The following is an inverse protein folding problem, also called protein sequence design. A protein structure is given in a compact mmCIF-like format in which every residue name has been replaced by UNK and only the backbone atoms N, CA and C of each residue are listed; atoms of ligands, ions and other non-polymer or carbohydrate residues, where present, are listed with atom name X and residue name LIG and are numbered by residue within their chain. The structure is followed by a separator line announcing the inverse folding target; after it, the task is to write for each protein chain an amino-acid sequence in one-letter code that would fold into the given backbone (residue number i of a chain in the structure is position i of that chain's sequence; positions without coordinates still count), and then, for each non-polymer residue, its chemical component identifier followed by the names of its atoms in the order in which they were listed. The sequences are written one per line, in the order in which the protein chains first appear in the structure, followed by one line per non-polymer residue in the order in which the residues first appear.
data_IF_334856275115
#
_entry.id   IF_334856275115
#
_cell.length_a   1.000
_cell.length_b   1.000
_cell.length_c   1.000
_cell.angle_alpha   90.00
_cell.angle_beta   90.00
_cell.angle_gamma   90.00
#
_symmetry.space_group_name_H-M   'P 1'
#
loop_
_entity.id
_entity.type
_entity.pdbx_description
1 polymer ?
#
# COMPACT_ATOMS: atom_id res chain seq x y z
N UNK A 1 -38.84 -25.80 14.01
CA UNK A 1 -38.16 -24.69 14.67
C UNK A 1 -36.55 -24.71 14.33
N UNK A 2 -35.77 -25.71 14.09
CA UNK A 2 -34.27 -25.56 13.32
C UNK A 2 -34.50 -24.67 11.94
N UNK A 3 -35.68 -24.93 10.81
CA UNK A 3 -35.63 -24.01 9.69
C UNK A 3 -35.05 -22.47 9.72
N UNK A 4 -35.61 -21.71 11.01
CA UNK A 4 -35.59 -20.48 11.30
C UNK A 4 -34.32 -19.86 12.12
N UNK A 5 -33.52 -20.85 12.64
CA UNK A 5 -32.55 -20.44 13.15
C UNK A 5 -31.38 -20.78 12.27
N UNK A 6 -31.57 -21.66 11.13
CA UNK A 6 -30.38 -21.99 10.17
C UNK A 6 -30.68 -20.79 8.69
N UNK A 7 -31.61 -20.24 8.77
CA UNK A 7 -31.80 -19.23 7.90
C UNK A 7 -30.86 -17.93 8.48
N UNK A 8 -31.62 -17.48 9.84
CA UNK A 8 -30.62 -16.56 10.77
C UNK A 8 -29.18 -16.37 10.74
N UNK A 9 -28.51 -18.05 11.14
CA UNK A 9 -27.16 -18.08 10.88
C UNK A 9 -26.57 -17.87 9.58
N UNK A 10 -27.04 -18.33 8.49
CA UNK A 10 -26.52 -18.39 7.31
C UNK A 10 -26.53 -16.19 6.93
N UNK A 11 -27.70 -15.75 7.29
CA UNK A 11 -27.65 -14.72 6.75
C UNK A 11 -27.22 -13.43 7.64
N UNK A 12 -26.47 -13.82 9.06
CA UNK A 12 -25.60 -13.22 9.74
C UNK A 12 -24.14 -13.55 8.96
N UNK A 13 -23.58 -14.38 9.04
CA UNK A 13 -22.35 -14.67 8.53
C UNK A 13 -22.55 -14.15 7.14
N UNK A 14 -22.81 -14.04 6.17
CA UNK A 14 -22.99 -13.51 4.51
C UNK A 14 -22.79 -12.28 4.76
N UNK A 15 -23.46 -11.52 6.09
CA UNK A 15 -23.46 -9.84 6.03
C UNK A 15 -22.17 -9.68 6.30
N UNK A 16 -21.53 -10.38 7.21
CA UNK A 16 -20.03 -10.68 8.11
C UNK A 16 -19.14 -10.29 7.24
N UNK A 17 -19.35 -11.36 6.23
CA UNK A 17 -18.11 -11.93 5.10
C UNK A 17 -17.96 -10.61 4.07
N UNK A 18 -19.24 -10.22 3.72
CA UNK A 18 -19.71 -9.09 2.67
C UNK A 18 -18.98 -8.18 3.30
N UNK A 19 -19.27 -7.21 4.62
CA UNK A 19 -18.55 -6.20 5.07
C UNK A 19 -17.02 -6.31 4.92
N UNK A 20 -16.73 -7.40 5.29
CA UNK A 20 -15.05 -7.73 5.40
C UNK A 20 -14.35 -7.87 3.94
N UNK A 21 -15.36 -8.86 3.37
CA UNK A 21 -14.80 -8.25 1.53
C UNK A 21 -15.19 -6.77 1.16
N UNK A 22 -15.64 -6.12 1.15
CA UNK A 22 -16.26 -5.04 0.95
C UNK A 22 -14.98 -4.27 1.74
N UNK A 23 -14.96 -4.18 2.58
CA UNK A 23 -14.07 -3.46 3.23
C UNK A 23 -12.54 -3.56 3.16
N UNK A 24 -11.83 -5.08 2.84
CA UNK A 24 -11.07 -5.10 1.85
C UNK A 24 -10.47 -4.46 0.14
N UNK A 25 -11.83 -4.93 -0.23
CA UNK A 25 -11.98 -4.41 -1.75
C UNK A 25 -11.99 -2.60 -1.72
N UNK A 26 -12.49 -2.25 -0.95
CA UNK A 26 -11.57 -0.64 -0.61
C UNK A 26 -10.38 -0.17 -0.57
N UNK A 27 -10.15 -0.69 0.86
CA UNK A 27 -8.33 -0.72 0.74
C UNK A 27 -7.13 -1.28 -0.20
N UNK A 28 -7.84 -1.91 -0.78
CA UNK A 28 -7.53 -2.22 -2.34
C UNK A 28 -7.35 -1.19 -3.27
N UNK A 29 -8.53 -0.74 -3.42
CA UNK A 29 -8.87 0.41 -4.55
C UNK A 29 -8.30 1.80 -3.74
N UNK A 30 -8.38 2.19 -2.85
CA UNK A 30 -7.28 3.39 -2.53
C UNK A 30 -5.98 3.00 -2.30
N UNK A 31 -5.64 1.79 -2.18
CA UNK A 31 -3.58 1.98 -2.44
C UNK A 31 -3.97 1.72 -4.16
N UNK A 32 -4.30 1.40 -5.03
CA UNK A 32 -4.31 1.35 -6.30
C UNK A 32 -4.36 2.60 -7.28
N UNK A 33 -5.35 3.19 -6.54
CA UNK A 33 -5.33 4.58 -7.01
C UNK A 33 -4.27 5.75 -6.58
N UNK A 34 -3.82 5.37 -5.37
CA UNK A 34 -2.35 6.10 -5.10
C UNK A 34 -1.60 5.91 -5.97
N UNK A 35 -1.42 4.10 -5.94
CA UNK A 35 -0.13 3.89 -7.80
C UNK A 35 -0.09 4.60 -8.63
N UNK A 36 -1.58 4.65 -8.83
CA UNK A 36 -1.74 5.15 -10.65
C UNK A 36 -1.05 6.51 -10.47
N UNK A 37 -1.87 7.48 -9.53
CA UNK A 37 -1.67 8.70 -9.11
C UNK A 37 0.25 9.43 -9.01
N UNK A 38 1.20 8.02 -8.52
CA UNK A 38 2.65 8.18 -8.58
C UNK A 38 3.23 8.11 -9.41
N UNK A 39 2.64 6.54 -10.17
CA UNK A 39 3.24 6.53 -11.60
C UNK A 39 3.01 7.43 -12.95
N UNK A 40 2.10 8.42 -12.31
CA UNK A 40 1.83 9.84 -13.34
C UNK A 40 2.72 11.09 -12.76
N UNK A 41 3.27 10.83 -11.51
CA UNK A 41 4.05 11.53 -10.72
C UNK A 41 3.19 13.18 -10.60
N UNK A 42 2.06 13.14 -9.92
CA UNK A 42 1.09 13.62 -9.78
C UNK A 42 1.80 14.49 -8.65
N UNK A 43 2.08 15.49 -8.81
CA UNK A 43 2.28 16.62 -7.14
C UNK A 43 1.46 17.16 -6.62
N UNK A 44 0.20 16.59 -7.03
CA UNK A 44 -1.23 16.91 -6.06
C UNK A 44 -1.08 15.81 -4.62
N UNK A 45 0.07 14.65 -4.50
CA UNK A 45 0.06 13.81 -3.61
C UNK A 45 0.60 14.32 -2.48
N UNK A 46 1.62 15.64 -2.70
CA UNK A 46 1.90 16.17 -1.82
C UNK A 46 1.50 16.91 -0.60
N UNK A 47 0.18 17.35 -1.01
CA UNK A 47 -0.86 17.41 -0.42
C UNK A 47 -2.15 16.75 0.47
N UNK A 48 -2.11 15.77 -0.13
CA UNK A 48 -3.05 14.73 0.18
C UNK A 48 -2.87 13.79 1.68
N UNK A 49 -4.11 14.00 2.82
CA UNK A 49 -3.78 13.38 3.78
C UNK A 49 -3.38 11.85 3.78
N UNK A 50 -4.11 11.13 2.47
CA UNK A 50 -3.54 9.75 2.99
C UNK A 50 -2.15 8.95 2.31
N UNK A 51 -1.16 10.48 2.14
CA UNK A 51 0.29 9.89 1.63
C UNK A 51 0.76 10.44 2.73
N UNK A 52 2.03 9.51 3.46
CA UNK A 52 3.21 10.65 4.23
C UNK A 52 4.29 10.44 3.54
N UNK A 53 4.67 11.97 2.97
CA UNK A 53 6.04 11.82 2.47
C UNK A 53 7.08 12.52 3.19
N UNK A 54 8.06 11.42 3.28
CA UNK A 54 9.22 11.51 4.46
C UNK A 54 10.36 11.80 3.53
N UNK A 55 11.57 13.39 3.99
CA UNK A 55 12.95 13.40 3.08
C UNK A 55 13.69 12.57 4.03
N UNK A 56 14.38 11.77 3.39
CA UNK A 56 15.61 10.82 3.68
C UNK A 56 16.65 11.83 3.81
N UNK A 57 17.26 12.80 4.56
CA UNK A 57 18.62 13.79 4.56
C UNK A 57 19.88 12.72 4.94
N UNK A 58 19.72 11.44 5.68
CA UNK A 58 21.07 11.04 5.93
C UNK A 58 20.59 9.54 5.99
N UNK A 59 21.99 8.58 5.04
CA UNK A 59 22.15 7.71 4.81
C UNK A 59 23.04 6.53 6.02
N UNK A 60 23.36 5.55 6.25
CA UNK A 60 24.03 4.76 6.90
C UNK A 60 25.84 4.88 5.99
N UNK A 61 26.51 4.95 7.15
CA UNK A 61 28.03 5.36 7.32
C UNK A 61 28.11 4.26 5.92
N UNK A 62 28.83 4.58 5.14
CA UNK A 62 29.80 4.60 4.01
C UNK A 62 28.28 4.25 2.73
N UNK A 63 27.48 4.76 2.72
CA UNK A 63 26.36 5.15 1.48
C UNK A 63 25.97 6.40 1.10
N UNK A 64 26.08 6.47 -0.26
CA UNK A 64 24.86 8.09 -0.10
C UNK A 64 24.15 8.02 -1.00
N UNK A 65 22.76 9.16 -1.18
CA UNK A 65 22.30 9.54 -1.83
C UNK A 65 22.53 9.97 -3.06
N UNK A 66 22.79 9.42 -3.94
CA UNK A 66 22.58 9.75 -5.55
C UNK A 66 21.34 9.97 -6.04
N UNK A 67 21.27 11.50 -6.67
CA UNK A 67 20.38 11.55 -7.17
C UNK A 67 19.91 11.13 -8.77
N UNK A 68 19.07 10.32 -9.09
CA UNK A 68 18.77 9.64 -10.52
C UNK A 68 20.09 8.47 -11.34
N UNK A 69 20.58 7.31 -10.33
CA UNK A 69 21.42 6.77 -10.92
C UNK A 69 20.55 5.81 -10.96
N UNK A 70 21.24 4.33 -12.06
CA UNK A 70 20.49 3.17 -11.77
C UNK A 70 21.62 2.31 -10.69
N UNK A 71 21.04 1.52 -10.18
CA UNK A 71 22.20 0.97 -9.10
C UNK A 71 23.29 -0.11 -10.04
N UNK A 72 24.23 0.77 -9.97
CA UNK A 72 25.86 -0.07 -10.40
C UNK A 72 26.00 -0.70 -9.27
N UNK A 73 26.46 -2.10 -9.95
CA UNK A 73 27.10 -3.29 -8.98
C UNK A 73 27.89 -2.83 -8.89
N UNK A 74 28.81 -2.51 -7.53
CA UNK A 74 29.95 -2.45 -7.01
C UNK A 74 31.00 -4.18 -7.07
N UNK A 75 31.14 -4.72 -7.85
CA UNK A 75 32.03 -5.60 -7.80
C UNK A 75 33.20 -5.61 -6.77
N UNK A 76 33.80 -5.98 -5.40
CA UNK A 76 34.58 -5.75 -4.50
C UNK A 76 36.45 -6.35 -5.09
N UNK A 77 36.67 -5.16 -5.61
CA UNK A 77 37.67 -5.64 -6.06
C UNK A 77 39.23 -4.50 -5.09
N UNK A 78 39.41 -6.03 -4.01
CA UNK A 78 40.53 -5.58 -2.88
C UNK A 78 41.84 -5.12 -3.37
N UNK A 79 42.40 -4.82 -3.00
CA UNK A 79 44.27 -4.22 -3.26
C UNK A 79 44.64 -5.94 -3.73
#
# INVERSE_FOLDING_TARGET
MAVAGDVVAWGCSVLVILGLAWYVFYEVLKRWRVGLRLSALDESLLYDDGVSVEVITDTPIGSSIVGGAVAEFMEDSGP
#
